data_IF_901036076466
#
_entry.id   IF_901036076466
#
_cell.length_a   1.000
_cell.length_b   1.000
_cell.length_c   1.000
_cell.angle_alpha   90.00
_cell.angle_beta   90.00
_cell.angle_gamma   90.00
#
_symmetry.space_group_name_H-M   'P 1'
#
loop_
_entity.id
_entity.type
_entity.pdbx_description
1 polymer ?
#
# COMPACT_ATOMS: atom_id res chain seq x y z
N UNK A 1 9.15 8.00 -11.00
CA UNK A 1 8.00 7.45 -11.74
C UNK A 1 6.97 7.01 -10.67
N UNK A 2 5.61 7.01 -11.57
CA UNK A 2 4.47 6.91 -11.06
C UNK A 2 3.73 5.84 -12.06
N UNK A 3 3.24 4.42 -11.75
CA UNK A 3 2.45 3.51 -13.19
C UNK A 3 1.30 2.97 -12.12
N UNK A 4 0.35 2.60 -12.57
CA UNK A 4 -0.65 2.53 -12.25
C UNK A 4 -0.14 0.15 -12.24
N UNK A 5 -0.56 -0.08 -11.00
CA UNK A 5 -0.58 -1.30 -10.88
C UNK A 5 -1.63 -2.26 -10.30
N UNK A 6 -1.90 -3.44 -10.91
CA UNK A 6 -2.59 -4.20 -10.31
C UNK A 6 -2.30 -5.49 -9.11
N UNK A 7 -2.92 -6.03 -7.95
CA UNK A 7 -2.34 -6.93 -7.44
C UNK A 7 -3.65 -8.24 -6.85
N UNK A 8 -3.80 -8.85 -7.04
CA UNK A 8 -4.35 -10.15 -5.93
C UNK A 8 -4.61 -9.74 -4.96
N UNK A 9 -5.74 -10.04 -4.32
CA UNK A 9 -5.93 -10.12 -2.79
C UNK A 9 -7.28 -11.12 -2.73
N UNK A 10 -7.14 -12.21 -2.58
CA UNK A 10 -8.33 -13.59 -2.57
C UNK A 10 -8.89 -14.00 -3.21
N UNK A 11 -8.38 -13.42 -4.89
CA UNK A 11 -9.14 -13.61 -6.19
C UNK A 11 -9.63 -12.51 -6.30
N UNK A 12 -9.72 -11.19 -5.59
CA UNK A 12 -10.02 -9.71 -6.11
C UNK A 12 -8.77 -9.25 -6.96
N UNK A 13 -9.30 -8.21 -7.61
CA UNK A 13 -7.97 -7.56 -8.40
C UNK A 13 -8.39 -6.39 -7.82
N UNK A 14 -7.21 -5.88 -6.75
CA UNK A 14 -6.61 -4.40 -6.47
C UNK A 14 -5.99 -3.45 -7.16
N UNK A 15 -6.73 -2.45 -7.04
CA UNK A 15 -6.01 -1.36 -8.36
C UNK A 15 -5.49 -0.41 -7.33
N UNK A 16 -3.88 0.17 -7.51
CA UNK A 16 -3.25 0.80 -7.03
C UNK A 16 -2.33 1.76 -7.86
N UNK A 17 -1.50 2.58 -7.28
CA UNK A 17 -0.29 3.51 -7.99
C UNK A 17 1.23 3.12 -7.39
N UNK A 18 1.89 2.97 -8.35
CA UNK A 18 3.35 2.68 -7.34
C UNK A 18 4.21 3.86 -8.06
N UNK A 19 4.66 4.54 -6.89
CA UNK A 19 5.86 5.25 -6.80
C UNK A 19 6.86 5.28 -6.84
N UNK A 20 7.51 5.23 -7.86
CA UNK A 20 9.35 4.40 -7.43
C UNK A 20 10.40 5.90 -7.63
N UNK A 21 11.51 5.62 -6.86
CA UNK A 21 12.32 6.45 -7.21
C UNK A 21 12.83 6.75 -8.68
N UNK A 22 13.25 7.25 -9.70
CA UNK A 22 14.56 7.57 -10.15
C UNK A 22 15.61 6.46 -10.49
N UNK A 23 15.65 5.42 -11.46
CA UNK A 23 16.94 4.28 -11.43
C UNK A 23 18.40 4.91 -10.76
N UNK A 24 18.43 4.29 -9.48
CA UNK A 24 19.68 4.18 -9.04
C UNK A 24 20.20 2.90 -9.57
N UNK A 25 21.17 2.06 -10.28
CA UNK A 25 21.73 0.76 -10.45
C UNK A 25 21.86 0.22 -9.25
N UNK A 26 21.20 -0.85 -8.71
CA UNK A 26 20.90 -1.82 -7.52
C UNK A 26 20.81 -0.91 -6.29
N UNK A 27 20.13 0.01 -6.27
CA UNK A 27 19.63 0.46 -5.09
C UNK A 27 18.03 -0.11 -4.66
N UNK A 28 18.54 -1.26 -3.91
CA UNK A 28 17.02 -1.91 -2.98
C UNK A 28 16.59 -1.10 -1.91
N UNK A 29 15.24 -0.24 -2.02
CA UNK A 29 14.88 0.96 -1.34
C UNK A 29 13.49 0.50 -0.14
N UNK A 30 13.70 1.10 0.97
CA UNK A 30 12.58 0.91 1.57
C UNK A 30 11.34 0.88 0.94
N UNK A 31 10.11 0.28 1.20
CA UNK A 31 8.76 0.49 0.70
C UNK A 31 7.78 1.21 1.55
N UNK A 32 6.81 1.97 1.64
CA UNK A 32 5.39 2.29 2.40
C UNK A 32 4.66 2.19 1.36
N UNK A 33 3.57 0.84 2.00
CA UNK A 33 2.13 1.08 1.42
C UNK A 33 1.48 2.12 2.51
N UNK A 34 0.61 3.19 1.99
CA UNK A 34 -0.25 4.41 2.42
C UNK A 34 -1.98 3.31 2.44
N UNK A 35 -2.12 3.19 3.77
CA UNK A 35 -3.63 2.53 4.02
C UNK A 35 -4.74 3.93 4.48
N UNK A 36 -5.36 4.25 3.37
CA UNK A 36 -6.55 5.03 3.34
C UNK A 36 -7.55 5.25 4.67
N UNK A 37 -8.05 6.27 4.70
CA UNK A 37 -9.85 6.10 5.30
C UNK A 37 -10.99 5.33 4.86
N UNK A 38 -11.94 4.72 5.60
CA UNK A 38 -13.19 4.37 5.34
C UNK A 38 -13.56 4.58 3.80
N UNK A 39 -13.74 5.47 3.41
CA UNK A 39 -14.74 6.06 2.38
C UNK A 39 -13.80 6.62 1.12
N UNK A 40 -12.08 6.65 1.56
CA UNK A 40 -10.90 7.49 0.70
C UNK A 40 -10.59 5.61 -0.73
N UNK A 41 -11.06 7.09 -1.70
CA UNK A 41 -10.35 6.40 -3.01
C UNK A 41 -8.35 6.47 -2.64
N UNK A 42 -7.55 5.64 -3.49
CA UNK A 42 -6.04 6.01 -3.62
C UNK A 42 -5.58 7.60 -3.72
N UNK A 43 -6.45 8.30 -4.87
CA UNK A 43 -6.30 9.78 -5.03
C UNK A 43 -6.60 10.47 -3.79
N UNK A 44 -7.49 9.81 -2.51
CA UNK A 44 -7.60 10.90 -1.90
C UNK A 44 -6.96 11.58 -1.68
N UNK A 45 -7.04 13.58 -1.98
CA UNK A 45 -6.61 14.31 -1.05
C UNK A 45 -5.15 14.69 -1.13
N UNK A 46 -4.61 13.85 -0.24
CA UNK A 46 -2.81 14.48 0.18
C UNK A 46 -2.13 12.93 0.14
N UNK A 47 -2.91 11.62 -0.25
CA UNK A 47 -2.14 10.72 -0.44
C UNK A 47 -0.97 10.59 -1.60
N UNK A 48 -1.47 11.11 -2.65
CA UNK A 48 -0.07 11.32 -4.28
C UNK A 48 1.04 12.25 -3.21
N UNK A 49 0.73 13.59 -3.09
CA UNK A 49 1.68 14.20 -2.31
C UNK A 49 2.41 13.55 -1.34
N UNK A 50 1.98 13.01 -0.58
CA UNK A 50 2.72 11.97 0.39
C UNK A 50 3.78 11.07 -0.22
N UNK A 51 3.58 9.91 -1.15
CA UNK A 51 3.71 9.09 -2.08
C UNK A 51 5.04 10.20 -2.65
N UNK A 52 5.08 10.82 -3.53
CA UNK A 52 5.52 11.88 -4.37
C UNK A 52 7.02 12.01 -3.40
N UNK A 53 6.87 12.58 -1.70
CA UNK A 53 7.54 12.69 -0.74
C UNK A 53 8.46 11.76 -0.62
N UNK A 54 7.56 10.76 -0.06
CA UNK A 54 8.51 9.80 0.02
C UNK A 54 9.62 8.85 -0.61
N UNK A 55 9.45 9.02 -1.99
CA UNK A 55 10.09 8.80 -3.42
C UNK A 55 11.36 9.86 -3.10
N UNK A 56 10.87 11.15 -2.58
CA UNK A 56 12.24 11.90 -2.92
C UNK A 56 13.01 11.78 -1.87
N UNK A 57 12.49 11.09 -0.60
CA UNK A 57 13.48 10.13 0.41
C UNK A 57 13.73 9.42 -0.14
N UNK A 58 13.68 8.24 -1.13
CA UNK A 58 14.79 7.24 -2.14
C UNK A 58 13.44 6.33 -1.18
N UNK A 59 12.16 6.60 -1.14
CA UNK A 59 11.42 5.08 -0.64
C UNK A 59 10.54 4.38 -1.93
N UNK A 60 10.13 3.67 -2.56
CA UNK A 60 8.77 3.17 -3.26
C UNK A 60 7.75 3.36 -2.14
N UNK A 61 6.45 3.51 -2.62
CA UNK A 61 5.63 4.13 -2.52
C UNK A 61 3.96 3.92 -2.60
N UNK A 62 3.18 2.99 -2.19
CA UNK A 62 2.12 2.05 -3.14
C UNK A 62 0.68 2.95 -2.20
N UNK A 63 0.20 3.54 -2.97
CA UNK A 63 -0.95 4.14 -2.86
C UNK A 63 -2.23 3.06 -3.66
N UNK A 64 -3.34 2.77 -3.06
CA UNK A 64 -3.88 1.38 -3.41
C UNK A 64 -5.58 1.91 -2.86
N UNK A 65 -6.55 1.11 -3.14
CA UNK A 65 -8.31 1.33 -3.13
C UNK A 65 -8.31 -0.16 -2.58
N UNK A 66 -9.01 0.03 -1.19
CA UNK A 66 -9.30 -1.46 -0.76
C UNK A 66 -10.35 -1.76 -1.62
N UNK A 67 -10.86 -3.26 -1.75
CA UNK A 67 -11.72 -3.95 -2.10
C UNK A 67 -13.20 -3.66 -1.91
N UNK A 68 -13.77 -3.27 -3.05
CA UNK A 68 -15.09 -2.71 -3.14
C UNK A 68 -15.25 -1.45 -3.38
N UNK A 69 -14.10 -0.50 -3.33
CA UNK A 69 -14.03 1.18 -3.06
C UNK A 69 -12.76 1.55 -4.64
N UNK A 70 -13.37 2.45 -5.01
CA UNK A 70 -12.69 2.85 -6.20
C UNK A 70 -12.61 2.17 -7.62
N UNK A 71 -11.33 1.87 -7.57
CA UNK A 71 -10.98 0.80 -9.15
C UNK A 71 -10.75 -0.60 -8.56
N UNK A 72 -11.03 -0.81 -7.47
CA UNK A 72 -10.45 -2.24 -7.10
C UNK A 72 -11.71 -3.08 -7.20
N UNK A 73 -11.63 -4.24 -7.78
CA UNK A 73 -12.90 -4.95 -7.85
C UNK A 73 -13.74 -5.30 -6.09
N UNK A 74 -14.69 -6.08 -6.31
CA UNK A 74 -15.33 -6.33 -4.75
C UNK A 74 -16.43 -5.76 -4.88
N UNK A 75 -17.56 -6.05 -3.84
CA UNK A 75 -18.65 -6.34 -3.60
C UNK A 75 -18.75 -4.41 -2.74
N UNK A 76 -18.94 -3.66 -3.96
CA UNK A 76 -19.54 -2.07 -3.27
C UNK A 76 -19.87 -1.43 -2.02
N UNK A 77 -18.94 -1.09 -1.52
CA UNK A 77 -19.22 -0.40 -0.23
C UNK A 77 -19.42 -1.65 0.94
N UNK A 78 -18.97 -3.03 0.81
CA UNK A 78 -18.20 -3.97 1.09
C UNK A 78 -17.55 -3.58 2.10
N UNK A 79 -17.69 -3.42 3.91
CA UNK A 79 -16.34 -3.20 4.73
C UNK A 79 -15.79 -3.86 5.94
N UNK A 80 -15.11 -4.97 5.74
CA UNK A 80 -15.24 -5.59 6.56
C UNK A 80 -13.88 -5.64 7.23
N UNK A 81 -13.42 -5.40 8.07
CA UNK A 81 -11.96 -4.99 8.50
C UNK A 81 -10.99 -5.94 8.49
N UNK A 82 -11.58 -7.13 8.80
CA UNK A 82 -10.28 -8.71 8.46
C UNK A 82 -10.00 -8.72 6.95
N UNK A 83 -11.36 -8.38 6.02
CA UNK A 83 -10.84 -8.22 4.49
C UNK A 83 -9.21 -7.28 4.18
N UNK A 84 -10.16 -6.11 4.35
CA UNK A 84 -8.81 -5.27 4.46
C UNK A 84 -7.76 -5.14 5.18
N UNK A 85 -7.77 -6.47 6.08
CA UNK A 85 -6.21 -6.15 6.75
C UNK A 85 -5.40 -7.53 5.80
N UNK A 86 -6.02 -8.56 4.94
CA UNK A 86 -5.96 -8.98 3.87
C UNK A 86 -5.46 -8.39 2.62
N UNK A 87 -6.21 -7.72 2.32
CA UNK A 87 -5.98 -6.53 1.33
C UNK A 87 -4.31 -6.09 1.56
N UNK A 88 -3.88 -5.53 2.80
CA UNK A 88 -3.05 -4.88 2.45
C UNK A 88 -1.80 -5.78 3.12
N UNK A 89 -1.99 -6.94 3.50
CA UNK A 89 -0.75 -8.17 3.39
C UNK A 89 -0.60 -8.62 2.32
N UNK A 90 -1.25 -8.91 1.38
CA UNK A 90 -1.63 -8.96 -0.10
C UNK A 90 -0.92 -7.89 -0.72
N UNK A 91 -1.00 -6.77 -0.06
CA UNK A 91 -0.33 -5.34 -0.67
C UNK A 91 1.26 -5.32 -0.81
N UNK A 92 1.50 -6.11 1.03
CA UNK A 92 2.81 -6.30 1.00
C UNK A 92 3.59 -7.22 0.31
N UNK A 93 2.85 -8.77 0.01
CA UNK A 93 3.41 -9.01 -1.14
C UNK A 93 4.13 -9.02 -2.66
N UNK A 94 2.44 -8.29 -2.76
CA UNK A 94 2.98 -7.16 -4.05
C UNK A 94 4.08 -6.66 -4.32
N UNK A 95 4.19 -5.71 -2.96
CA UNK A 95 5.49 -4.72 -2.66
C UNK A 95 6.80 -5.54 -3.24
N UNK A 96 6.96 -6.80 -2.23
CA UNK A 96 7.79 -7.74 -2.27
C UNK A 96 8.28 -8.38 -3.37
N UNK A 97 7.62 -8.56 -4.69
CA UNK A 97 7.99 -9.33 -5.84
C UNK A 97 8.46 -7.25 -6.78
N UNK A 98 8.16 -6.68 -6.42
CA UNK A 98 9.29 -5.40 -6.64
C UNK A 98 10.93 -5.76 -6.20
N UNK A 99 11.58 -5.55 -8.18
CA UNK A 99 13.17 -5.59 -7.67
C UNK A 99 14.01 -4.60 -7.05
N UNK A 100 13.00 -3.20 -7.15
CA UNK A 100 13.62 -1.84 -6.30
C UNK A 100 13.48 -2.35 -4.86
N UNK A 101 12.34 -2.97 -4.44
CA UNK A 101 12.21 -3.17 -3.02
C UNK A 101 13.01 -4.09 -2.38
N UNK A 102 13.58 -3.85 -1.12
CA UNK A 102 13.99 -4.32 0.03
C UNK A 102 12.73 -5.01 0.95
N UNK A 103 12.90 -6.29 0.90
CA UNK A 103 11.70 -6.89 1.58
C UNK A 103 11.95 -6.34 2.88
N UNK A 104 13.18 -6.42 3.85
CA UNK A 104 13.21 -6.51 4.86
C UNK A 104 13.23 -4.85 5.51
N UNK A 105 12.62 -3.86 4.59
CA UNK A 105 12.39 -2.64 4.82
C UNK A 105 10.82 -2.44 4.02
N UNK A 106 9.79 -2.75 4.85
CA UNK A 106 8.19 -2.35 4.64
C UNK A 106 8.04 -1.97 5.40
N UNK A 107 6.91 -0.57 5.16
CA UNK A 107 6.26 -0.08 6.61
C UNK A 107 4.67 0.31 5.45
N UNK A 108 4.10 0.71 6.67
CA UNK A 108 2.77 1.13 6.64
C UNK A 108 2.52 2.42 7.87
N UNK A 109 1.71 3.26 6.47
CA UNK A 109 0.93 4.52 7.03
C UNK A 109 -0.17 4.43 7.00
N UNK A 110 -1.15 4.35 8.24
CA UNK A 110 -2.84 4.98 7.88
C UNK A 110 -3.02 5.76 8.06
N UNK A 111 -4.13 6.32 7.63
CA UNK A 111 -5.30 7.18 8.11
C UNK A 111 -6.50 6.68 8.26
N UNK A 112 -7.69 7.29 10.07
CA UNK A 112 -8.37 7.13 10.45
C UNK A 112 -8.50 5.63 10.07
N UNK A 113 -9.69 5.05 9.56
CA UNK A 113 -10.05 3.83 9.78
C UNK A 113 -8.72 2.53 9.03
N UNK A 114 -7.89 3.30 8.00
CA UNK A 114 -6.34 2.89 8.07
C UNK A 114 -5.47 2.83 9.42
N UNK A 115 -5.44 3.56 9.92
CA UNK A 115 -4.90 3.77 10.74
C UNK A 115 -5.40 2.96 12.14
N UNK A 116 -6.44 2.30 12.23
CA UNK A 116 -7.32 1.14 12.90
C UNK A 116 -6.51 -0.46 12.23
N UNK A 117 -6.06 -0.15 11.02
CA UNK A 117 -5.81 -1.65 10.67
C UNK A 117 -4.15 -1.60 10.68
N UNK A 118 -3.29 -0.98 10.06
CA UNK A 118 -2.15 -0.84 10.55
C UNK A 118 -1.36 -1.43 11.14
N UNK A 119 -1.68 -1.17 12.80
CA UNK A 119 -1.41 -1.91 13.97
C UNK A 119 -1.76 -3.55 14.19
N UNK A 120 -2.98 -3.39 13.68
CA UNK A 120 -3.23 -4.53 13.84
C UNK A 120 -2.16 -5.79 12.94
N UNK A 121 -1.90 -5.20 11.10
CA UNK A 121 -1.34 -6.29 10.31
C UNK A 121 0.05 -5.92 11.11
N UNK A 122 1.20 -4.82 11.34
CA UNK A 122 2.17 -4.69 11.95
C UNK A 122 2.35 -5.86 13.37
N UNK A 123 1.05 -6.41 13.99
CA UNK A 123 1.01 -6.96 14.53
C UNK A 123 1.00 -8.69 15.05
N UNK A 124 0.92 -9.22 13.34
CA UNK A 124 0.67 -10.32 12.68
C UNK A 124 1.57 -10.89 11.49
N UNK A 125 2.34 -9.58 11.03
CA UNK A 125 2.99 -9.78 10.03
C UNK A 125 4.07 -8.70 9.83
N UNK A 126 5.07 -10.07 10.38
CA UNK A 126 6.59 -9.78 10.71
C UNK A 126 7.44 -8.99 9.47
N UNK A 127 6.83 -8.80 7.96
CA UNK A 127 6.98 -8.04 7.19
C UNK A 127 7.22 -6.55 7.83
N UNK A 128 6.58 -6.36 8.38
CA UNK A 128 6.21 -4.83 9.02
C UNK A 128 7.77 -4.30 9.64
N UNK A 129 7.67 -3.12 9.19
CA UNK A 129 8.97 -2.70 10.08
C UNK A 129 9.02 -1.80 10.65
N UNK A 130 7.60 -0.80 10.32
CA UNK A 130 7.55 0.69 10.92
C UNK A 130 6.31 0.39 10.69
N UNK A 131 5.27 0.94 11.40
CA UNK A 131 4.11 1.54 11.64
C UNK A 131 3.64 2.92 11.52
N UNK A 132 2.73 3.94 11.23
CA UNK A 132 2.36 5.42 11.60
C UNK A 132 0.99 5.26 11.50
#
# INVERSE_FOLDING_TARGET
MERRVFFNSDGIRIAGVLFEPEATDDASCPAIMLCQGMVGVKEYFWFPHLARRLVELGCVALIWDYRGVGESEGEPGRLYPLEQVEDIRNGLTFLETNHKVDPERLGLIGFSFGAGMVPYVAGIDERVKCSI
#
